data_IF_887949433298
#
_entry.id   IF_887949433298
#
_cell.length_a   1.000
_cell.length_b   1.000
_cell.length_c   1.000
_cell.angle_alpha   90.00
_cell.angle_beta   90.00
_cell.angle_gamma   90.00
#
_symmetry.space_group_name_H-M   'P 1'
#
loop_
_entity.id
_entity.type
_entity.pdbx_description
1 polymer ?
#
# COMPACT_ATOMS: atom_id res chain seq x y z
N UNK A 1 -11.79 1.45 -12.91
CA UNK A 1 -11.92 1.90 -11.98
C UNK A 1 -10.30 2.22 -11.26
N UNK A 2 -10.17 3.03 -10.07
CA UNK A 2 -9.24 3.58 -10.13
C UNK A 2 -8.60 3.85 -8.14
N UNK A 3 -8.10 3.61 -8.07
CA UNK A 3 -8.25 3.62 -6.07
C UNK A 3 -6.89 4.11 -6.44
N UNK A 4 -6.63 5.43 -5.63
CA UNK A 4 -5.78 6.37 -5.33
C UNK A 4 -5.72 6.92 -3.47
N UNK A 5 -4.27 7.23 -3.25
CA UNK A 5 -4.53 7.48 -1.55
C UNK A 5 -2.81 7.11 -1.24
N UNK A 6 -2.11 8.13 -0.53
CA UNK A 6 -1.04 8.14 0.10
C UNK A 6 -0.79 6.32 0.87
N UNK A 7 0.45 5.82 0.93
CA UNK A 7 1.09 4.45 1.62
C UNK A 7 0.17 4.27 3.17
N UNK A 8 -0.28 3.04 3.60
CA UNK A 8 -1.23 2.72 4.55
C UNK A 8 -2.17 3.22 5.01
N UNK A 9 -3.32 3.93 3.62
CA UNK A 9 -4.58 4.03 4.10
C UNK A 9 -5.60 3.07 3.45
N UNK A 10 -4.96 1.73 3.09
CA UNK A 10 -5.78 1.02 3.26
C UNK A 10 -5.97 0.51 1.93
N UNK A 11 -5.58 1.48 0.70
CA UNK A 11 -5.52 0.93 -0.70
C UNK A 11 -6.16 -0.37 -1.19
N UNK A 12 -4.97 -1.45 -0.97
CA UNK A 12 -4.17 -2.65 -1.49
C UNK A 12 -6.24 -4.12 -0.14
N UNK A 13 -5.97 -3.37 0.69
CA UNK A 13 -7.01 -3.85 1.71
C UNK A 13 -8.33 -3.91 1.02
N UNK A 14 -8.71 -2.29 0.74
CA UNK A 14 -9.68 -2.38 -0.19
C UNK A 14 -10.03 -3.10 -1.03
N UNK A 15 -8.91 -2.96 -2.15
CA UNK A 15 -8.98 -4.16 -3.56
C UNK A 15 -9.19 -5.38 -3.09
N UNK A 16 -8.59 -6.16 -2.01
CA UNK A 16 -8.64 -7.36 -1.49
C UNK A 16 -10.18 -7.91 -0.90
N UNK A 17 -10.80 -7.01 -0.27
CA UNK A 17 -12.51 -6.59 0.27
C UNK A 17 -13.28 -6.78 -0.96
N UNK A 18 -12.98 -6.14 -1.69
CA UNK A 18 -13.70 -6.19 -3.15
C UNK A 18 -13.87 -7.40 -3.99
N UNK A 19 -12.63 -8.22 -3.75
CA UNK A 19 -12.46 -9.68 -4.54
C UNK A 19 -13.05 -10.89 -3.85
N UNK A 20 -13.37 -10.19 -2.10
CA UNK A 20 -14.12 -11.53 -1.44
C UNK A 20 -12.81 -12.02 -0.71
N UNK A 21 -11.69 -11.43 -0.37
CA UNK A 21 -10.44 -12.55 -0.19
C UNK A 21 -10.52 -11.97 1.43
N UNK A 22 -9.76 -12.45 2.09
CA UNK A 22 -9.62 -12.48 3.57
C UNK A 22 -9.23 -10.79 3.84
N UNK A 23 -9.42 -10.14 5.28
CA UNK A 23 -8.60 -9.48 6.00
C UNK A 23 -7.09 -9.71 6.50
N UNK A 24 -6.39 -9.14 6.10
CA UNK A 24 -4.45 -9.04 6.45
C UNK A 24 -4.59 -7.66 7.28
N UNK A 25 -3.73 -8.33 9.07
CA UNK A 25 -3.57 -7.05 9.19
C UNK A 25 -2.00 -6.48 9.11
N UNK A 26 -0.94 -7.63 8.79
CA UNK A 26 -0.19 -7.55 8.27
C UNK A 26 0.48 -6.51 7.29
N UNK A 27 0.77 -5.13 7.21
CA UNK A 27 1.07 -4.37 6.39
C UNK A 27 2.52 -4.77 5.26
N UNK A 28 1.99 -5.37 4.39
CA UNK A 28 3.17 -5.62 3.17
C UNK A 28 3.25 -4.20 2.29
N UNK A 29 4.01 -3.36 1.93
CA UNK A 29 3.86 -2.13 1.14
C UNK A 29 3.85 -2.48 -0.54
N UNK A 30 3.00 -1.78 -1.41
CA UNK A 30 2.84 -2.40 -2.86
C UNK A 30 3.73 -1.72 -3.09
N UNK A 31 4.42 -2.66 -4.17
CA UNK A 31 5.71 -2.20 -4.95
C UNK A 31 5.40 -1.00 -6.06
N UNK A 32 4.40 -1.40 -6.52
CA UNK A 32 4.11 -1.07 -8.19
C UNK A 32 2.67 -1.54 -8.28
N UNK A 33 2.01 -0.66 -9.31
CA UNK A 33 0.75 -0.19 -9.55
C UNK A 33 -0.07 -2.04 -9.81
N UNK A 34 -0.91 -2.24 -9.13
CA UNK A 34 -1.75 -3.81 -9.12
C UNK A 34 -2.85 -3.50 -9.79
N UNK A 35 -3.80 -4.68 -10.75
CA UNK A 35 -4.42 -4.84 -11.19
C UNK A 35 -5.28 -5.85 -10.74
N UNK A 36 -6.75 -5.81 -10.30
CA UNK A 36 -7.42 -6.74 -9.96
C UNK A 36 -8.95 -6.98 -11.16
N UNK A 37 -9.79 -7.60 -11.87
CA UNK A 37 -10.93 -7.97 -11.96
C UNK A 37 -12.09 -8.40 -11.19
N UNK A 38 -12.65 -7.68 -11.05
CA UNK A 38 -13.95 -7.92 -9.99
C UNK A 38 -15.48 -8.19 -11.14
N UNK A 39 -16.07 -9.58 -11.05
CA UNK A 39 -16.90 -9.31 -11.57
C UNK A 39 -18.04 -9.25 -10.56
N UNK A 40 -18.82 -8.21 -10.95
CA UNK A 40 -20.27 -7.64 -9.98
C UNK A 40 -21.49 -8.03 -10.52
N UNK A 41 -21.80 -8.48 -9.86
CA UNK A 41 -23.26 -8.77 -10.21
C UNK A 41 -24.30 -8.11 -8.74
N UNK A 42 -25.39 -7.29 -9.71
CA UNK A 42 -26.35 -6.19 -8.40
C UNK A 42 -27.72 -7.35 -8.44
N UNK A 43 -28.15 -7.64 -7.40
CA UNK A 43 -29.33 -8.44 -7.33
C UNK A 43 -30.60 -8.25 -7.91
N UNK A 44 -30.30 -7.08 -8.36
CA UNK A 44 -31.76 -6.42 -9.82
C UNK A 44 -31.24 -5.75 -11.00
N UNK A 45 -29.93 -6.33 -11.22
CA UNK A 45 -29.62 -6.76 -12.63
C UNK A 45 -29.67 -7.75 -13.53
N UNK A 46 -30.02 -7.75 -14.40
CA UNK A 46 -29.71 -8.87 -15.40
C UNK A 46 -28.23 -9.11 -16.06
N UNK A 47 -27.58 -7.85 -16.08
CA UNK A 47 -26.17 -7.90 -16.51
C UNK A 47 -24.74 -8.26 -15.35
N UNK A 48 -23.99 -8.56 -15.39
CA UNK A 48 -23.20 -8.90 -14.33
C UNK A 48 -22.01 -7.76 -15.50
N UNK A 49 -21.34 -7.18 -14.12
CA UNK A 49 -20.76 -5.96 -15.15
C UNK A 49 -19.11 -6.42 -14.42
N UNK A 50 -18.22 -6.67 -14.63
CA UNK A 50 -16.51 -6.97 -15.09
C UNK A 50 -16.06 -5.28 -14.60
N UNK A 51 -15.83 -5.18 -13.12
CA UNK A 51 -14.91 -4.00 -12.82
C UNK A 51 -13.59 -4.56 -12.88
N UNK A 52 -12.35 -3.80 -13.64
CA UNK A 52 -11.30 -3.48 -13.57
C UNK A 52 -10.98 -2.94 -12.12
N UNK A 53 -10.36 -3.24 -11.22
CA UNK A 53 -9.81 -2.27 -10.19
C UNK A 53 -8.09 -1.81 -10.43
N UNK A 54 -7.85 -0.89 -10.66
CA UNK A 54 -6.20 -0.20 -10.04
C UNK A 54 -6.01 0.13 -9.00
N UNK A 55 -5.26 -0.86 -8.37
CA UNK A 55 -4.71 0.15 -6.71
C UNK A 55 -3.46 0.87 -7.37
N UNK A 56 -3.24 2.42 -7.29
CA UNK A 56 -2.24 2.88 -7.90
C UNK A 56 -1.40 3.20 -6.31
N UNK A 57 -0.52 3.03 -7.31
CA UNK A 57 1.28 3.43 -6.23
C UNK A 57 1.57 4.91 -7.13
N UNK A 58 1.71 6.16 -6.41
CA UNK A 58 2.08 7.11 -6.48
C UNK A 58 3.81 7.51 -7.14
N UNK A 59 4.34 6.52 -5.81
CA UNK A 59 5.94 6.27 -6.07
C UNK A 59 6.52 4.67 -6.01
N UNK A 60 7.02 4.05 -7.16
CA UNK A 60 7.34 2.79 -7.27
C UNK A 60 8.46 2.26 -6.10
N UNK A 61 8.05 1.25 -4.92
CA UNK A 61 9.55 1.05 -4.76
C UNK A 61 10.76 0.21 -5.50
N UNK A 62 11.60 1.12 -5.31
CA UNK A 62 12.57 0.69 -6.46
C UNK A 62 13.32 -0.33 -5.23
N UNK A 63 13.60 -1.54 -5.19
CA UNK A 63 13.77 -2.97 -5.13
C UNK A 63 15.58 -2.62 -5.24
N UNK A 64 16.04 -2.04 -4.11
CA UNK A 64 17.38 -2.19 -4.55
C UNK A 64 17.78 -3.35 -4.34
N UNK A 65 19.08 -3.85 -5.58
CA UNK A 65 19.62 -5.20 -5.75
C UNK A 65 20.17 -5.68 -4.41
N UNK A 66 19.21 -6.48 -4.15
CA UNK A 66 20.17 -6.83 -3.05
C UNK A 66 21.73 -7.93 -3.49
N UNK A 67 22.62 -6.92 -3.25
CA UNK A 67 23.89 -7.50 -3.79
C UNK A 67 23.99 -8.52 -2.79
N UNK A 68 23.79 -9.89 -2.88
CA UNK A 68 24.43 -11.17 -2.37
C UNK A 68 26.20 -10.74 -1.85
N UNK A 69 26.60 -10.45 -0.58
CA UNK A 69 27.70 -10.42 -0.85
C UNK A 69 28.44 -11.69 -0.99
N UNK A 70 29.44 -11.82 -2.20
CA UNK A 70 30.34 -13.17 -2.37
C UNK A 70 30.90 -13.63 -1.29
N UNK A 71 31.05 -14.95 -1.03
CA UNK A 71 32.09 -14.99 -0.10
C UNK A 71 33.08 -15.31 -0.60
N UNK A 72 34.50 -14.60 -0.32
CA UNK A 72 35.37 -15.04 -0.95
C UNK A 72 36.13 -16.93 -0.52
N UNK A 73 35.51 -17.39 -1.17
CA UNK A 73 36.89 -18.57 -0.67
C UNK A 73 37.01 -18.98 -2.25
N UNK A 74 38.18 -18.42 -2.75
CA UNK A 74 39.44 -19.45 -3.10
C UNK A 74 40.53 -18.59 -3.74
N UNK A 75 41.51 -18.48 -3.03
CA UNK A 75 42.79 -18.08 -3.23
C UNK A 75 43.48 -19.18 -3.83
N UNK A 76 44.12 -18.56 -5.39
CA UNK A 76 44.93 -19.88 -6.04
C UNK A 76 45.10 -18.92 -7.03
N UNK A 77 46.89 -18.76 -6.72
CA UNK A 77 47.63 -18.69 -7.79
C UNK A 77 47.75 -17.95 -8.66
N UNK A 78 48.80 -16.41 -8.78
CA UNK A 78 49.52 -15.99 -9.78
C UNK A 78 50.58 -16.33 -10.60
N UNK A 79 49.98 -16.87 -12.05
CA UNK A 79 51.14 -17.16 -13.37
C UNK A 79 50.51 -16.46 -14.41
N UNK A 80 51.33 -15.40 -14.52
CA UNK A 80 50.82 -14.87 -15.82
C UNK A 80 50.59 -15.02 -17.53
N UNK A 81 49.44 -14.09 -18.38
CA UNK A 81 49.05 -14.18 -19.48
C UNK A 81 48.27 -13.43 -19.77
N UNK A 82 48.31 -12.16 -20.30
CA UNK A 82 47.93 -10.94 -20.58
C UNK A 82 45.67 -11.58 -21.71
N UNK A 83 45.57 -12.59 -21.23
CA UNK A 83 44.17 -12.94 -21.57
C UNK A 83 43.48 -11.80 -21.75
N UNK A 84 42.77 -11.32 -23.12
CA UNK A 84 41.53 -10.46 -22.67
C UNK A 84 40.25 -11.15 -22.39
N UNK A 85 40.02 -10.90 -20.78
CA UNK A 85 38.54 -12.09 -20.72
C UNK A 85 37.66 -10.19 -20.54
N UNK A 86 36.92 -10.28 -21.74
CA UNK A 86 35.33 -9.22 -21.79
C UNK A 86 34.57 -9.70 -20.60
N UNK A 87 35.40 -8.11 -20.20
CA UNK A 87 34.75 -7.74 -19.06
C UNK A 87 32.78 -7.06 -19.90
N UNK A 88 32.33 -8.19 -20.03
CA UNK A 88 30.95 -8.01 -19.92
C UNK A 88 30.26 -7.56 -18.33
N UNK A 89 30.46 -6.56 -18.62
CA UNK A 89 29.02 -5.56 -17.38
C UNK A 89 27.69 -6.05 -18.05
N UNK A 90 27.15 -6.67 -17.33
CA UNK A 90 26.01 -6.76 -17.31
C UNK A 90 25.18 -5.72 -16.69
N UNK A 91 24.84 -4.52 -16.92
CA UNK A 91 24.32 -3.94 -16.21
C UNK A 91 23.11 -4.65 -16.11
N UNK A 92 22.60 -4.75 -14.52
CA UNK A 92 21.92 -5.03 -14.17
C UNK A 92 20.61 -3.60 -14.62
N UNK A 93 20.14 -3.83 -15.72
CA UNK A 93 18.80 -2.92 -15.89
C UNK A 93 17.76 -3.17 -14.52
N UNK A 94 17.59 -2.17 -13.59
CA UNK A 94 17.04 -1.60 -12.72
C UNK A 94 15.67 -1.87 -13.20
N UNK A 95 14.63 -2.77 -13.33
CA UNK A 95 13.59 -2.46 -14.10
C UNK A 95 12.76 -1.45 -13.20
N UNK A 96 11.92 -0.28 -13.73
CA UNK A 96 11.48 0.79 -13.46
C UNK A 96 10.17 0.42 -13.34
N UNK A 97 10.10 0.32 -11.57
CA UNK A 97 8.95 -0.18 -11.19
C UNK A 97 7.58 0.67 -12.01
N UNK A 98 6.34 0.17 -12.47
CA UNK A 98 5.41 0.86 -12.96
C UNK A 98 4.88 1.52 -11.76
N UNK A 99 4.79 2.56 -12.13
CA UNK A 99 4.09 3.85 -11.07
C UNK A 99 3.20 4.95 -11.82
N UNK A 100 2.80 6.04 -10.97
CA UNK A 100 1.68 6.81 -11.43
C UNK A 100 2.57 8.35 -12.29
N UNK A 101 3.60 7.97 -12.47
CA UNK A 101 4.48 8.85 -13.17
C UNK A 101 5.12 8.51 -14.42
N UNK A 102 4.85 7.13 -14.40
CA UNK A 102 5.38 6.62 -15.55
C UNK A 102 3.68 6.21 -16.73
N UNK A 103 2.25 5.98 -15.89
CA UNK A 103 1.50 5.14 -16.46
C UNK A 103 0.26 6.31 -16.40
N UNK A 104 -0.22 7.02 -17.32
CA UNK A 104 -1.56 7.90 -17.02
C UNK A 104 -2.73 6.81 -16.80
N UNK A 105 -2.95 6.68 -15.25
CA UNK A 105 -3.67 6.03 -14.92
C UNK A 105 -5.41 6.76 -14.71
N UNK A 106 -5.06 7.88 -15.52
CA UNK A 106 -6.37 8.53 -15.64
C UNK A 106 -7.24 8.15 -16.86
N UNK A 107 -6.39 7.82 -17.62
CA UNK A 107 -6.96 7.45 -18.91
C UNK A 107 -7.54 6.23 -18.96
N UNK A 108 -9.23 6.51 -19.94
CA UNK A 108 -10.08 5.48 -20.20
C UNK A 108 -10.56 5.11 -18.36
N UNK A 109 -10.36 5.84 -17.39
CA UNK A 109 -10.79 5.02 -16.01
C UNK A 109 -11.92 5.90 -15.72
N UNK A 110 -12.97 5.10 -15.29
CA UNK A 110 -14.53 5.46 -15.29
C UNK A 110 -14.88 6.16 -13.98
N UNK A 111 -14.16 5.73 -12.75
CA UNK A 111 -14.38 6.21 -11.57
C UNK A 111 -12.92 6.05 -10.76
N UNK A 112 -12.99 7.14 -9.91
CA UNK A 112 -11.44 6.81 -8.91
C UNK A 112 -12.11 7.32 -7.31
N UNK A 113 -11.22 6.55 -6.91
CA UNK A 113 -11.42 5.89 -5.09
C UNK A 113 -10.03 6.60 -4.61
N UNK A 114 -10.50 7.75 -3.76
CA UNK A 114 -9.42 8.31 -3.12
C UNK A 114 -9.43 7.70 -1.33
N UNK A 115 -8.75 7.33 -1.18
CA UNK A 115 -8.31 6.47 0.30
C UNK A 115 -7.80 7.33 1.17
N UNK A 116 -8.48 7.98 2.51
CA UNK A 116 -8.01 8.64 3.68
C UNK A 116 -7.44 8.06 4.98
N UNK A 117 -6.41 8.25 5.63
CA UNK A 117 -6.25 7.86 6.76
C UNK A 117 -6.49 8.85 7.97
N UNK A 118 -7.39 8.74 8.92
CA UNK A 118 -8.26 9.89 9.52
C UNK A 118 -7.17 10.47 10.49
N UNK A 119 -6.26 9.76 11.15
CA UNK A 119 -4.99 9.91 11.93
C UNK A 119 -4.03 10.47 11.52
N UNK A 120 -3.98 10.42 10.20
CA UNK A 120 -2.49 10.46 9.00
C UNK A 120 -3.45 12.43 8.02
N UNK A 121 -3.42 13.58 8.73
CA UNK A 121 -3.45 14.87 8.43
C UNK A 121 -3.14 14.96 6.83
N UNK A 122 -1.61 14.58 6.75
CA UNK A 122 -0.60 14.38 5.04
C UNK A 122 -1.75 13.61 3.93
N UNK A 123 -2.44 12.40 4.76
CA UNK A 123 -3.48 11.96 3.53
C UNK A 123 -4.68 12.43 3.29
N UNK A 124 -4.96 13.02 4.00
CA UNK A 124 -6.05 14.80 3.58
C UNK A 124 -5.39 15.37 2.68
N UNK A 125 -4.34 16.14 2.97
CA UNK A 125 -3.86 17.20 2.19
C UNK A 125 -3.58 16.55 0.59
N UNK A 126 -2.76 15.44 0.86
CA UNK A 126 -2.87 14.96 -0.80
C UNK A 126 -4.18 14.61 -1.23
N UNK A 127 -4.94 14.35 -0.82
CA UNK A 127 -6.16 13.89 -1.39
C UNK A 127 -6.79 15.27 -1.96
N UNK A 128 -7.03 16.59 -1.05
CA UNK A 128 -7.30 17.77 -1.06
C UNK A 128 -6.63 18.63 -2.75
N UNK A 129 -5.36 18.03 -2.92
CA UNK A 129 -4.12 18.60 -3.99
C UNK A 129 -4.75 17.98 -4.94
N UNK A 130 -4.82 16.36 -5.60
CA UNK A 130 -5.09 15.57 -6.23
C UNK A 130 -6.61 16.06 -6.46
N UNK A 131 -7.55 16.08 -5.83
CA UNK A 131 -8.77 16.65 -6.35
C UNK A 131 -8.90 18.07 -6.89
N UNK A 132 -7.72 18.84 -6.95
CA UNK A 132 -7.09 19.81 -8.02
C UNK A 132 -7.01 20.20 -9.16
N UNK A 133 -6.64 18.48 -9.68
CA UNK A 133 -6.08 18.75 -10.96
C UNK A 133 -7.30 17.98 -11.64
N UNK A 134 -6.83 18.65 -13.00
CA UNK A 134 -7.96 18.76 -14.04
C UNK A 134 -8.75 17.03 -14.51
N UNK A 135 -7.66 16.26 -14.41
CA UNK A 135 -7.84 14.70 -14.88
C UNK A 135 -8.76 14.33 -13.82
N UNK A 136 -8.79 14.94 -12.41
CA UNK A 136 -10.15 14.35 -12.21
C UNK A 136 -11.27 14.77 -11.40
N UNK A 137 -11.31 16.15 -12.34
CA UNK A 137 -12.82 17.22 -12.32
C UNK A 137 -13.67 15.93 -13.50
N UNK A 138 -13.21 15.43 -14.58
CA UNK A 138 -13.79 14.45 -15.87
C UNK A 138 -14.30 13.32 -14.69
N UNK A 139 -13.90 12.47 -13.52
CA UNK A 139 -14.28 11.93 -13.28
C UNK A 139 -14.89 11.66 -12.20
N UNK A 140 -16.03 10.97 -11.72
CA UNK A 140 -16.66 10.60 -10.79
C UNK A 140 -15.58 10.03 -9.73
N UNK A 141 -15.41 11.44 -8.88
CA UNK A 141 -15.02 10.51 -7.02
C UNK A 141 -15.11 10.36 -5.79
N UNK A 142 -15.15 9.25 -5.04
CA UNK A 142 -15.47 8.89 -4.27
C UNK A 142 -14.50 9.08 -3.39
N UNK A 143 -14.35 9.82 -2.14
CA UNK A 143 -13.56 10.30 -0.78
C UNK A 143 -14.04 8.72 0.11
N UNK A 144 -12.73 8.10 0.50
CA UNK A 144 -13.50 6.95 1.65
C UNK A 144 -12.25 6.94 2.98
N UNK A 145 -13.00 7.27 4.36
CA UNK A 145 -12.17 7.44 5.25
C UNK A 145 -11.85 6.22 5.84
N UNK A 146 -10.76 5.43 5.76
CA UNK A 146 -10.67 4.27 6.37
C UNK A 146 -10.46 4.12 7.96
N UNK A 147 -10.09 3.13 8.31
CA UNK A 147 -9.70 2.62 9.57
C UNK A 147 -10.44 2.96 10.32
N UNK A 148 -12.49 3.17 10.24
CA UNK A 148 -13.58 3.64 11.06
C UNK A 148 -13.27 2.80 12.62
N UNK A 149 -12.72 1.61 12.41
CA UNK A 149 -12.93 0.63 13.35
C UNK A 149 -11.92 1.34 14.66
N UNK A 150 -10.64 1.54 14.33
CA UNK A 150 -9.84 1.94 15.16
C UNK A 150 -10.68 3.59 16.18
N UNK A 151 -11.62 3.99 14.94
CA UNK A 151 -12.27 5.29 15.87
C UNK A 151 -13.05 4.86 16.93
N UNK A 152 -13.62 3.70 16.90
CA UNK A 152 -14.26 2.80 17.57
C UNK A 152 -13.49 2.45 19.20
N UNK A 153 -12.41 2.28 19.01
CA UNK A 153 -11.92 1.92 19.63
C UNK A 153 -11.34 3.22 20.51
N UNK A 154 -10.69 4.11 20.50
CA UNK A 154 -10.07 5.29 20.60
C UNK A 154 -11.21 5.90 21.56
N UNK A 155 -12.85 5.65 21.23
CA UNK A 155 -13.50 6.21 21.82
C UNK A 155 -14.37 5.59 23.11
N UNK A 156 -14.26 4.36 23.17
CA UNK A 156 -14.56 3.26 23.92
C UNK A 156 -13.74 3.75 25.34
N UNK A 157 -14.24 4.17 26.36
CA UNK A 157 -13.35 4.05 27.47
C UNK A 157 -13.43 2.32 28.02
N UNK A 158 -11.58 2.73 28.54
CA UNK A 158 -11.21 1.21 28.84
C UNK A 158 -12.88 0.21 29.58
N UNK A 159 -12.33 -0.98 29.54
CA UNK A 159 -13.34 -1.58 30.19
C UNK A 159 -12.84 -1.65 31.78
N UNK A 160 -14.15 -1.61 32.35
CA UNK A 160 -14.38 -1.25 34.52
C UNK A 160 -13.15 -2.46 35.04
N UNK A 161 -13.07 -3.50 34.26
CA UNK A 161 -12.24 -4.58 35.12
C UNK A 161 -10.44 -3.71 35.52
N UNK A 162 -9.95 -3.36 34.08
CA UNK A 162 -8.58 -2.34 34.53
C UNK A 162 -8.68 -0.91 35.51
N UNK A 163 -9.74 -0.60 36.10
CA UNK A 163 -9.95 0.15 37.12
C UNK A 163 -9.86 -0.01 38.14
N UNK A 164 -10.63 -1.79 38.27
CA UNK A 164 -10.36 -2.33 39.62
C UNK A 164 -8.96 -2.25 39.99
N UNK A 165 -8.60 -3.41 38.85
CA UNK A 165 -6.77 -3.89 39.01
C UNK A 165 -6.08 -2.50 39.44
N UNK A 166 -5.99 -1.49 39.38
CA UNK A 166 -4.72 -0.31 39.72
C UNK A 166 -5.72 0.19 40.21
N UNK A 167 -7.26 0.00 40.84
CA UNK A 167 -7.56 0.22 42.26
C UNK A 167 -7.06 -0.70 43.48
N UNK A 168 -6.70 -2.04 42.92
CA UNK A 168 -5.91 -2.85 44.10
C UNK A 168 -4.42 -1.97 44.28
N UNK A 169 -3.68 -2.31 43.58
CA UNK A 169 -2.70 -1.87 43.66
C UNK A 169 -2.15 -0.40 43.91
N UNK A 170 -2.95 0.80 43.70
CA UNK A 170 -2.95 1.62 44.56
C UNK A 170 -3.12 1.91 46.23
N UNK A 171 -4.23 0.75 46.64
CA UNK A 171 -4.56 0.70 47.96
C UNK A 171 -3.24 -0.33 48.69
N UNK A 172 -2.84 -1.58 48.07
CA UNK A 172 -1.41 -1.89 48.24
C UNK A 172 -0.51 -1.00 48.81
N UNK A 173 0.13 -0.67 47.67
CA UNK A 173 1.60 0.47 47.92
C UNK A 173 0.98 1.75 48.94
N UNK A 174 -0.24 1.79 49.59
CA UNK A 174 -0.39 3.07 50.82
C UNK A 174 -0.44 2.33 51.88
N UNK A 175 -0.35 0.96 51.46
CA UNK A 175 -0.39 0.27 53.08
C UNK A 175 0.69 -0.09 53.65
N UNK A 176 2.21 0.38 52.70
CA UNK A 176 3.16 -0.22 53.21
C UNK A 176 4.64 0.94 53.92
#
# INVERSE_FOLDING_TARGET
MVIRGCRRTGKTSLMRRLQGLPFEDEYTATPEIQTASINWSFKNAEEAVCVEVWDVVDEGIIAKPRVKPKKEDDMDAIAGLPGISKRSKKEAKASVPLDARVVDIYKDAQVCIFMVDPWRRPTLDYVLNELRQDATNELPVLVLVNFRDKIHEATTPPPEEKQEEKKSEEKEEKSE
#
